data_IF_722708054264
#
_entry.id   IF_722708054264
#
_cell.length_a   1.000
_cell.length_b   1.000
_cell.length_c   1.000
_cell.angle_alpha   90.00
_cell.angle_beta   90.00
_cell.angle_gamma   90.00
#
_symmetry.space_group_name_H-M   'P 1'
#
loop_
_entity.id
_entity.type
_entity.pdbx_description
1 polymer ?
#
# COMPACT_ATOMS: atom_id res chain seq x y z
N UNK A 1 -27.33 13.23 1.16
CA UNK A 1 -25.85 13.30 1.21
C UNK A 1 -26.01 11.93 1.74
N UNK A 2 -24.41 11.28 1.49
CA UNK A 2 -24.79 10.31 2.18
C UNK A 2 -24.30 9.54 3.75
N UNK A 3 -24.03 10.89 4.52
CA UNK A 3 -23.94 11.18 5.88
C UNK A 3 -25.22 10.79 6.68
N UNK A 4 -26.35 10.83 5.80
CA UNK A 4 -28.29 10.35 6.35
C UNK A 4 -28.22 8.78 6.73
N UNK A 5 -27.01 8.06 6.23
CA UNK A 5 -26.92 6.97 5.92
C UNK A 5 -26.45 6.41 7.60
N UNK A 6 -25.80 6.87 8.08
CA UNK A 6 -24.73 6.57 9.24
C UNK A 6 -25.78 7.14 10.68
N UNK A 7 -26.24 5.72 10.87
CA UNK A 7 -27.75 6.06 11.87
C UNK A 7 -27.34 5.08 12.95
N UNK A 8 -25.77 4.36 12.86
CA UNK A 8 -25.98 3.30 13.71
C UNK A 8 -23.92 3.17 14.34
N UNK A 9 -23.77 4.15 13.48
CA UNK A 9 -22.00 4.40 13.60
C UNK A 9 -21.40 3.03 13.55
N UNK A 10 -21.15 2.06 12.48
CA UNK A 10 -21.01 0.81 12.30
C UNK A 10 -20.13 1.27 11.09
N UNK A 11 -19.15 0.30 11.33
CA UNK A 11 -17.90 0.27 9.79
C UNK A 11 -17.31 -1.03 9.97
N UNK A 12 -17.11 -1.01 8.52
CA UNK A 12 -16.95 -2.55 7.92
C UNK A 12 -15.71 -2.26 6.79
N UNK A 13 -14.62 -2.80 7.27
CA UNK A 13 -13.42 -2.86 6.33
C UNK A 13 -13.52 -3.39 5.35
N UNK A 14 -13.46 -2.74 4.12
CA UNK A 14 -13.25 -3.80 2.84
C UNK A 14 -12.57 -3.88 2.26
N UNK A 15 -11.42 -3.62 3.05
CA UNK A 15 -9.56 -4.44 2.34
C UNK A 15 -9.42 -5.52 2.86
N UNK A 16 -8.65 -6.43 2.07
CA UNK A 16 -8.62 -7.54 1.64
C UNK A 16 -7.10 -7.63 2.60
N UNK A 17 -6.52 -8.98 3.40
CA UNK A 17 -5.07 -8.88 3.87
C UNK A 17 -4.71 -9.22 2.60
N UNK A 18 -3.30 -8.18 2.54
CA UNK A 18 -2.18 -8.24 1.74
C UNK A 18 -0.97 -9.17 2.59
N UNK A 19 -0.38 -10.54 0.94
CA UNK A 19 0.42 -11.17 2.11
C UNK A 19 0.67 -11.89 0.75
N UNK A 20 2.53 -12.53 0.91
CA UNK A 20 2.83 -12.96 -0.21
C UNK A 20 2.70 -14.21 -1.08
N UNK A 21 1.61 -15.12 -0.46
CA UNK A 21 0.96 -16.05 -1.12
C UNK A 21 -0.08 -15.49 -2.03
N UNK A 22 -1.15 -14.24 -2.10
CA UNK A 22 -2.37 -13.55 -2.44
C UNK A 22 -2.03 -13.74 -4.23
N UNK A 23 -3.10 -13.85 -4.48
CA UNK A 23 -3.53 -14.29 -6.03
C UNK A 23 -3.26 -12.57 -6.57
N UNK A 24 -1.85 -12.61 -7.37
CA UNK A 24 -2.41 -11.65 -8.24
C UNK A 24 -1.71 -11.58 -9.47
N UNK A 25 -2.47 -10.76 -10.11
CA UNK A 25 -2.06 -10.78 -12.06
C UNK A 25 -0.91 -10.36 -12.51
N UNK A 26 -0.32 -11.42 -12.96
CA UNK A 26 1.50 -11.70 -13.03
C UNK A 26 1.38 -10.69 -14.31
N UNK A 27 2.39 -10.18 -14.29
CA UNK A 27 3.84 -10.45 -13.39
C UNK A 27 4.05 -9.78 -11.77
N UNK A 28 2.71 -8.98 -11.27
CA UNK A 28 2.61 -8.52 -10.39
C UNK A 28 3.07 -9.30 -9.09
N UNK A 29 3.64 -8.94 -7.87
CA UNK A 29 4.04 -9.85 -7.27
C UNK A 29 3.78 -9.10 -5.64
N UNK A 30 4.29 -10.06 -4.48
CA UNK A 30 4.44 -8.99 -2.91
C UNK A 30 5.75 -9.37 -2.52
N UNK A 31 6.61 -8.61 -1.95
CA UNK A 31 7.34 -9.25 -0.95
C UNK A 31 7.75 -7.88 -0.26
N UNK A 32 8.00 -8.65 1.35
CA UNK A 32 7.86 -7.75 2.40
C UNK A 32 9.35 -8.38 3.07
N UNK A 33 10.16 -7.54 3.53
CA UNK A 33 11.36 -8.01 4.51
C UNK A 33 11.30 -7.28 5.75
N UNK A 34 11.43 -8.00 6.90
CA UNK A 34 11.72 -7.26 7.85
C UNK A 34 13.21 -7.05 8.02
N UNK A 35 14.23 -5.87 8.12
CA UNK A 35 15.23 -5.26 8.60
C UNK A 35 15.55 -5.22 9.49
N UNK A 36 16.93 -5.33 10.15
CA UNK A 36 16.97 -4.86 11.35
C UNK A 36 17.71 -2.73 10.91
N UNK A 37 17.28 -1.96 11.63
CA UNK A 37 17.60 -1.01 11.46
C UNK A 37 19.20 -0.80 11.75
N UNK A 38 20.45 -0.74 11.01
CA UNK A 38 21.66 -0.57 11.68
C UNK A 38 22.18 0.86 11.08
N UNK A 39 20.98 1.79 10.87
CA UNK A 39 21.14 3.59 10.58
C UNK A 39 21.64 4.26 12.17
N UNK A 40 22.68 4.39 12.38
CA UNK A 40 23.24 5.57 13.40
C UNK A 40 23.67 4.55 14.65
N UNK A 41 23.22 4.64 15.81
CA UNK A 41 23.70 4.53 17.29
C UNK A 41 22.26 4.40 18.17
N UNK A 42 20.94 3.78 17.64
CA UNK A 42 19.75 3.89 18.31
C UNK A 42 19.91 3.96 19.83
N UNK A 43 21.15 3.26 20.62
CA UNK A 43 20.96 2.72 22.01
C UNK A 43 21.48 4.07 22.51
N UNK A 44 22.54 5.05 21.71
CA UNK A 44 22.99 6.33 22.10
C UNK A 44 21.57 7.50 22.15
N UNK A 45 20.74 7.34 20.86
CA UNK A 45 19.75 8.05 20.84
C UNK A 45 18.42 8.13 21.90
N UNK A 46 18.01 6.61 21.86
CA UNK A 46 17.07 5.90 23.03
C UNK A 46 17.65 6.10 24.23
N UNK A 47 19.04 6.15 24.93
CA UNK A 47 19.38 5.62 26.13
C UNK A 47 18.92 4.36 26.22
N UNK A 48 18.74 3.54 25.49
CA UNK A 48 18.43 2.25 26.21
C UNK A 48 18.48 1.11 25.14
N UNK A 49 19.50 -0.09 25.32
CA UNK A 49 19.79 -1.08 24.49
C UNK A 49 18.51 -1.49 23.63
N UNK A 50 17.81 -0.88 22.71
CA UNK A 50 16.77 -1.10 21.96
C UNK A 50 17.61 -1.99 20.52
N UNK A 51 16.79 -2.86 20.21
CA UNK A 51 16.70 -3.17 18.71
C UNK A 51 15.30 -3.33 18.30
N UNK A 52 15.75 -2.53 16.58
CA UNK A 52 14.95 -1.82 15.59
C UNK A 52 14.80 -2.91 15.01
N UNK A 53 13.54 -2.92 14.47
CA UNK A 53 13.41 -3.74 12.66
C UNK A 53 12.20 -2.76 11.91
N UNK A 54 12.53 -2.36 10.84
CA UNK A 54 11.71 -1.72 9.87
C UNK A 54 11.07 -2.50 8.45
N UNK A 55 10.13 -2.43 7.87
CA UNK A 55 9.43 -3.07 7.12
C UNK A 55 10.07 -2.59 5.43
N UNK A 56 10.34 -3.51 4.93
CA UNK A 56 10.72 -2.84 3.22
C UNK A 56 9.65 -3.63 2.70
N UNK A 57 8.76 -2.91 1.92
CA UNK A 57 7.91 -3.57 1.36
C UNK A 57 7.95 -3.40 -0.58
N UNK A 58 8.14 -4.04 -0.90
CA UNK A 58 8.38 -4.33 -2.90
C UNK A 58 6.82 -4.83 -3.49
N UNK A 59 6.40 -4.17 -3.95
CA UNK A 59 5.31 -4.49 -4.78
C UNK A 59 4.56 -3.44 -5.74
N UNK A 60 3.44 -3.96 -6.77
CA UNK A 60 2.96 -3.04 -7.51
C UNK A 60 1.29 -2.43 -6.58
N UNK A 61 1.00 -1.44 -6.99
CA UNK A 61 0.05 -0.54 -6.25
C UNK A 61 -1.78 -0.80 -7.11
N UNK A 62 -1.49 -1.80 -8.53
CA UNK A 62 -1.97 -2.44 -8.31
C UNK A 62 -2.56 -3.93 -7.89
N UNK A 63 -2.15 -4.25 -6.55
CA UNK A 63 -2.25 -5.49 -6.25
C UNK A 63 -3.18 -5.23 -4.80
N UNK A 64 -4.26 -6.35 -4.95
CA UNK A 64 -4.96 -6.42 -3.83
C UNK A 64 -6.58 -5.96 -4.20
N UNK A 65 -6.90 -4.82 -2.90
CA UNK A 65 -7.62 -4.07 -2.99
C UNK A 65 -7.24 -2.76 -3.61
N UNK A 66 -7.93 -2.15 -4.50
CA UNK A 66 -7.21 -1.08 -5.41
C UNK A 66 -7.76 0.22 -5.56
N UNK A 67 -7.55 1.10 -5.89
CA UNK A 67 -8.14 2.03 -6.59
C UNK A 67 -7.05 2.62 -7.54
N UNK A 68 -7.68 2.35 -8.71
CA UNK A 68 -7.36 2.70 -10.51
C UNK A 68 -7.17 4.13 -10.56
N UNK A 69 -6.40 4.40 -10.91
CA UNK A 69 -6.23 6.19 -10.78
C UNK A 69 -6.50 6.35 -12.66
N UNK A 70 -7.17 7.52 -13.00
CA UNK A 70 -8.02 8.32 -14.07
C UNK A 70 -6.44 8.01 -15.03
N UNK A 71 -5.01 8.01 -14.94
CA UNK A 71 -4.29 7.44 -15.75
C UNK A 71 -3.45 6.23 -15.81
N UNK A 72 -4.53 4.89 -14.96
CA UNK A 72 -4.09 3.36 -15.14
C UNK A 72 -4.18 3.32 -16.35
N UNK A 73 -5.12 3.90 -17.11
CA UNK A 73 -5.98 3.23 -18.96
C UNK A 73 -5.83 4.37 -19.41
N UNK A 74 -5.70 4.33 -20.94
CA UNK A 74 -6.02 5.30 -21.63
C UNK A 74 -6.23 4.50 -23.14
N UNK A 75 -6.81 5.39 -24.23
CA UNK A 75 -7.10 4.98 -25.60
C UNK A 75 -5.99 5.27 -26.41
N UNK A 76 -5.38 4.95 -27.35
CA UNK A 76 -4.03 5.14 -28.16
C UNK A 76 -2.96 6.48 -27.60
N UNK A 77 -2.68 6.32 -26.11
CA UNK A 77 -1.73 7.76 -25.62
C UNK A 77 -2.70 8.60 -25.14
N UNK A 78 -4.08 8.62 -25.42
CA UNK A 78 -5.23 9.65 -24.80
C UNK A 78 -5.37 8.62 -23.69
N UNK A 79 -5.69 10.11 -22.39
CA UNK A 79 -6.11 9.68 -20.97
C UNK A 79 -7.09 10.92 -20.98
N UNK A 80 -7.42 10.11 -19.69
CA UNK A 80 -9.26 11.53 -18.74
C UNK A 80 -8.37 12.94 -19.35
N UNK A 81 -9.10 13.65 -19.12
CA UNK A 81 -9.16 15.09 -19.59
C UNK A 81 -8.16 15.89 -20.97
N UNK A 82 -8.20 14.71 -21.86
CA UNK A 82 -7.62 14.99 -22.79
C UNK A 82 -5.58 14.89 -23.37
N UNK A 83 -5.62 14.53 -21.37
CA UNK A 83 -4.05 14.07 -21.26
C UNK A 83 -3.04 13.20 -22.39
N UNK A 84 -2.67 13.48 -22.81
CA UNK A 84 -1.68 12.71 -24.20
C UNK A 84 -0.16 12.25 -23.28
N UNK A 85 0.24 11.12 -23.56
CA UNK A 85 1.59 10.85 -23.07
C UNK A 85 2.78 10.45 -24.48
#
# INVERSE_FOLDING_TARGET
MATKLVNKGKSHGLGIVIETCMPAFPPRYFQLQAIENHLGEPEKLYRWPVTIHDDLLKTWLGLGLQIDGLGHAGESGNFYNFYKE
#
